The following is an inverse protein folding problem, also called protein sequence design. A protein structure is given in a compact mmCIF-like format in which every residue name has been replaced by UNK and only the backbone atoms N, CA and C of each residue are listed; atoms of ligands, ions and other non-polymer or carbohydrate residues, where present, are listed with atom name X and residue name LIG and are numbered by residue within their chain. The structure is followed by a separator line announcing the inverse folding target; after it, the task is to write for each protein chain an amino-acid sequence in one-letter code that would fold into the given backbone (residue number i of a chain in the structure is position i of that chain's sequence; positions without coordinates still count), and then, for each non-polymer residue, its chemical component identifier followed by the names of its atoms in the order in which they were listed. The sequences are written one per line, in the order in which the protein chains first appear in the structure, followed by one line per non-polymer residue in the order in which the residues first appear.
data_IF_996468356297
#
_entry.id   IF_996468356297
#
_cell.length_a   1.000
_cell.length_b   1.000
_cell.length_c   1.000
_cell.angle_alpha   90.00
_cell.angle_beta   90.00
_cell.angle_gamma   90.00
#
_symmetry.space_group_name_H-M   'P 1'
#
loop_
_entity.id
_entity.type
_entity.pdbx_description
1 polymer ?
#
# COMPACT_ATOMS: atom_id res chain seq x y z
N UNK A 1 21.08 -2.23 -6.75
CA UNK A 1 21.02 -3.04 -5.91
C UNK A 1 22.30 -4.01 -5.40
N UNK A 2 22.96 -3.70 -4.05
CA UNK A 2 24.23 -4.67 -3.95
C UNK A 2 23.89 -5.77 -3.27
N UNK A 3 24.79 -7.50 -3.51
CA UNK A 3 24.36 -8.56 -3.00
C UNK A 3 24.28 -8.57 -1.53
N UNK A 4 23.55 -9.21 -1.69
CA UNK A 4 23.29 -9.77 -0.09
C UNK A 4 23.87 -11.08 0.56
N UNK A 5 24.14 -10.33 1.92
CA UNK A 5 24.84 -11.64 2.32
C UNK A 5 24.02 -12.86 2.59
N UNK A 6 23.22 -13.00 2.27
CA UNK A 6 22.30 -14.31 2.84
C UNK A 6 23.04 -15.83 2.37
N UNK A 7 23.23 -16.83 3.91
CA UNK A 7 24.13 -18.27 3.55
C UNK A 7 23.75 -19.39 2.56
N UNK A 8 21.90 -19.56 2.93
CA UNK A 8 21.38 -20.28 1.78
C UNK A 8 20.27 -19.29 1.25
N UNK A 9 19.83 -18.60 0.33
CA UNK A 9 18.79 -17.63 -0.13
C UNK A 9 17.72 -18.86 -0.35
N UNK A 10 16.61 -19.10 -0.10
CA UNK A 10 15.64 -19.79 -0.53
C UNK A 10 15.12 -19.26 -2.11
N UNK A 11 15.82 -19.56 -3.30
CA UNK A 11 15.74 -19.22 -4.36
C UNK A 11 14.75 -19.63 -5.37
N UNK A 12 13.86 -20.87 -4.90
CA UNK A 12 13.26 -21.59 -5.64
C UNK A 12 11.82 -21.86 -4.58
N UNK A 13 10.59 -21.66 -4.63
CA UNK A 13 9.69 -22.17 -3.74
C UNK A 13 8.52 -22.54 -4.40
N UNK A 14 8.52 -23.93 -5.00
CA UNK A 14 8.24 -24.65 -6.22
C UNK A 14 6.94 -24.97 -5.77
N UNK A 15 6.18 -24.82 -4.58
CA UNK A 15 4.87 -24.91 -4.32
C UNK A 15 3.65 -23.88 -3.86
N UNK A 16 4.91 -22.62 -3.53
CA UNK A 16 4.24 -21.29 -3.68
C UNK A 16 3.66 -20.84 -4.70
N UNK A 17 4.80 -20.68 -5.90
CA UNK A 17 4.86 -20.70 -6.96
C UNK A 17 3.54 -21.18 -7.90
N UNK A 18 3.98 -22.82 -7.96
CA UNK A 18 2.27 -23.77 -8.37
C UNK A 18 1.02 -22.89 -7.55
N UNK A 19 1.08 -22.89 -6.25
CA UNK A 19 -0.33 -22.15 -5.76
C UNK A 19 -1.10 -20.97 -6.61
N UNK A 20 0.49 -19.89 -6.59
CA UNK A 20 -0.37 -19.03 -7.32
C UNK A 20 -1.02 -18.89 -8.52
N UNK A 21 -0.35 -19.61 -9.27
CA UNK A 21 -0.39 -19.78 -10.53
C UNK A 21 -1.74 -20.31 -10.43
N UNK A 22 -2.23 -21.70 -9.94
CA UNK A 22 -3.40 -21.51 -9.55
C UNK A 22 -4.66 -20.72 -9.12
N UNK A 23 -4.03 -20.01 -8.30
CA UNK A 23 -5.21 -19.29 -7.65
C UNK A 23 -5.50 -18.08 -9.17
N UNK A 24 -4.52 -17.56 -9.60
CA UNK A 24 -4.69 -16.49 -10.86
C UNK A 24 -5.44 -17.13 -11.86
N UNK A 25 -5.26 -18.56 -12.27
CA UNK A 25 -5.68 -18.98 -13.25
C UNK A 25 -7.51 -18.99 -13.16
N UNK A 26 -7.71 -20.05 -11.47
CA UNK A 26 -8.95 -20.62 -11.39
C UNK A 26 -10.06 -18.65 -10.86
N UNK A 27 -9.14 -17.82 -10.97
CA UNK A 27 -10.18 -16.88 -10.17
C UNK A 27 -10.76 -15.95 -11.62
N UNK A 28 -9.22 -16.39 -12.55
CA UNK A 28 -9.65 -16.00 -14.26
C UNK A 28 -9.19 -13.82 -13.67
N UNK A 29 -8.08 -14.00 -12.97
CA UNK A 29 -7.32 -12.41 -12.53
C UNK A 29 -6.88 -11.99 -13.89
N UNK A 30 -6.71 -10.90 -14.15
CA UNK A 30 -6.53 -9.93 -14.92
C UNK A 30 -5.38 -9.05 -14.15
N UNK A 31 -4.24 -9.43 -14.91
CA UNK A 31 -2.99 -8.75 -14.67
C UNK A 31 -2.61 -7.90 -15.18
N UNK A 32 -2.19 -6.60 -14.93
CA UNK A 32 -1.92 -5.52 -15.78
C UNK A 32 -0.87 -4.40 -15.02
N UNK A 33 0.36 -4.32 -15.63
CA UNK A 33 1.30 -2.76 -15.43
C UNK A 33 0.92 -1.91 -16.14
N UNK A 34 0.39 -0.71 -15.37
CA UNK A 34 -0.44 0.20 -15.96
C UNK A 34 -0.25 1.36 -14.77
N UNK A 35 -1.03 2.45 -14.68
CA UNK A 35 -1.00 4.00 -14.13
C UNK A 35 -2.01 3.17 -13.09
N UNK A 36 -2.22 3.31 -11.96
CA UNK A 36 -3.50 3.42 -10.67
C UNK A 36 -4.84 4.03 -11.34
N UNK A 37 -4.26 4.76 -11.81
CA UNK A 37 -5.69 6.01 -12.48
C UNK A 37 -6.40 5.31 -13.54
N UNK A 38 -5.73 4.35 -14.56
CA UNK A 38 -6.18 3.86 -15.14
C UNK A 38 -6.99 2.94 -15.03
N UNK A 39 -6.11 1.92 -13.75
CA UNK A 39 -6.97 0.72 -13.68
C UNK A 39 -8.00 0.98 -12.77
N UNK A 40 -8.29 2.20 -12.12
CA UNK A 40 -9.38 2.70 -11.38
C UNK A 40 -10.80 3.49 -12.48
N UNK A 41 -10.39 3.59 -13.60
CA UNK A 41 -11.04 4.40 -14.29
C UNK A 41 -12.63 3.92 -15.04
N UNK A 42 -12.39 2.19 -14.44
CA UNK A 42 -13.54 1.01 -14.63
C UNK A 42 -14.46 0.90 -13.53
N UNK A 43 -13.89 1.22 -12.70
CA UNK A 43 -14.39 0.89 -11.50
C UNK A 43 -15.61 1.46 -10.90
N UNK A 44 -16.37 1.48 -9.96
CA UNK A 44 -18.28 1.52 -9.86
C UNK A 44 -18.67 0.90 -8.98
N UNK A 45 -20.05 1.11 -8.85
CA UNK A 45 -20.76 0.71 -8.02
C UNK A 45 -20.75 -0.49 -7.78
N UNK A 46 -20.66 -1.06 -6.36
CA UNK A 46 -20.29 -2.56 -5.90
C UNK A 46 -19.36 -2.86 -6.25
N UNK A 47 -18.19 -2.23 -6.84
CA UNK A 47 -17.15 -2.75 -6.75
C UNK A 47 -16.05 -2.49 -5.61
N UNK A 48 -15.44 -3.50 -5.02
CA UNK A 48 -14.15 -3.05 -3.66
C UNK A 48 -12.60 -3.16 -4.25
N UNK A 49 -12.62 -2.01 -3.36
CA UNK A 49 -10.93 -1.72 -4.27
C UNK A 49 -10.29 -1.86 -2.71
N UNK A 50 -8.84 -2.56 -3.23
CA UNK A 50 -7.85 -2.43 -2.23
C UNK A 50 -6.77 -1.80 -2.73
N UNK A 51 -6.06 -0.37 -1.78
CA UNK A 51 -5.30 0.42 -2.26
C UNK A 51 -3.78 0.60 -1.75
N UNK A 52 -2.56 -0.27 -2.31
CA UNK A 52 -1.45 -0.23 -1.04
C UNK A 52 -0.70 0.26 -2.09
N UNK A 53 -0.63 2.08 -2.02
CA UNK A 53 0.29 2.74 -2.47
C UNK A 53 1.85 2.36 -1.57
N UNK A 54 3.18 3.25 -2.38
CA UNK A 54 4.18 3.19 -1.60
C UNK A 54 3.68 4.11 -0.06
N UNK A 55 3.95 3.86 0.90
CA UNK A 55 4.13 4.21 1.86
C UNK A 55 4.71 5.69 2.38
N UNK A 56 3.78 6.77 2.93
CA UNK A 56 4.20 7.68 3.31
C UNK A 56 5.21 7.62 4.28
N UNK A 57 6.87 8.29 4.34
CA UNK A 57 7.58 8.18 5.04
C UNK A 57 7.36 8.90 6.49
N UNK A 58 7.67 8.22 7.57
CA UNK A 58 7.25 8.66 8.88
C UNK A 58 8.36 10.20 9.40
N UNK A 59 9.26 10.20 8.27
CA UNK A 59 10.25 11.56 8.56
C UNK A 59 10.82 11.63 7.48
N UNK A 60 10.91 12.82 7.36
CA UNK A 60 12.11 13.42 5.81
C UNK A 60 13.24 12.78 5.64
N UNK A 61 13.86 12.53 6.93
CA UNK A 61 14.82 11.75 6.55
C UNK A 61 15.01 10.05 6.28
N UNK A 62 13.59 9.51 6.56
CA UNK A 62 14.00 8.36 5.98
C UNK A 62 13.22 8.00 4.75
N UNK A 63 13.36 8.94 3.85
CA UNK A 63 13.02 8.90 2.66
C UNK A 63 14.23 9.12 2.05
N UNK A 64 15.25 8.99 2.68
CA UNK A 64 17.13 8.87 2.24
C UNK A 64 17.55 7.56 1.76
N UNK A 65 16.25 6.63 1.42
CA UNK A 65 16.73 5.37 0.66
C UNK A 65 16.02 5.54 -0.52
N UNK A 66 15.98 6.31 -1.26
CA UNK A 66 15.45 6.34 -2.53
C UNK A 66 16.84 5.44 -3.49
N UNK A 67 16.46 5.04 -3.79
CA UNK A 67 17.22 3.67 -4.99
C UNK A 67 15.92 4.31 -6.05
N UNK A 68 15.28 5.00 -6.38
CA UNK A 68 15.20 5.48 -7.67
C UNK A 68 14.24 7.21 -7.95
N UNK A 69 15.22 7.55 -8.45
CA UNK A 69 14.83 8.99 -9.12
C UNK A 69 13.22 9.22 -9.60
N UNK A 70 12.59 9.91 -8.76
CA UNK A 70 10.63 9.90 -8.93
C UNK A 70 10.00 9.01 -8.08
N UNK A 71 10.08 8.27 -7.01
CA UNK A 71 9.46 7.64 -5.94
C UNK A 71 7.94 8.86 -5.94
N UNK A 72 6.78 7.84 -5.18
CA UNK A 72 5.30 8.28 -5.09
C UNK A 72 5.86 9.32 -3.88
N UNK A 73 5.57 10.83 -4.43
CA UNK A 73 5.69 12.11 -3.78
C UNK A 73 4.48 12.34 -2.73
N UNK A 74 4.83 13.46 -2.38
CA UNK A 74 3.33 13.75 -1.50
C UNK A 74 2.83 14.28 -2.18
N UNK A 75 2.93 14.68 -3.43
CA UNK A 75 1.78 15.62 -4.15
C UNK A 75 0.69 14.03 -4.92
N UNK A 76 1.68 12.78 -4.60
CA UNK A 76 0.93 11.88 -5.15
C UNK A 76 0.25 11.01 -4.29
N UNK A 77 0.48 11.20 -3.25
CA UNK A 77 -0.31 11.00 -1.94
C UNK A 77 -1.52 11.75 -1.91
N UNK A 78 -1.08 13.21 -2.65
CA UNK A 78 -2.84 13.80 -2.36
C UNK A 78 -3.41 13.86 -3.30
N UNK A 79 -2.68 13.48 -4.65
CA UNK A 79 -4.12 12.90 -5.98
C UNK A 79 -4.88 11.41 -5.80
N UNK A 80 -4.11 10.76 -4.96
CA UNK A 80 -4.58 9.17 -4.59
C UNK A 80 -5.80 9.66 -3.43
N UNK A 81 -5.45 10.58 -2.73
CA UNK A 81 -6.55 10.76 -1.47
C UNK A 81 -8.05 11.32 -2.48
N UNK A 82 -7.35 12.56 -3.43
CA UNK A 82 -8.64 12.71 -4.13
C UNK A 82 -9.18 11.48 -4.95
N UNK A 83 -8.63 10.70 -5.56
CA UNK A 83 -9.18 9.41 -6.42
C UNK A 83 -9.47 8.99 -5.73
N UNK A 84 -9.31 8.55 -4.16
CA UNK A 84 -10.10 7.56 -3.06
C UNK A 84 -11.57 8.08 -2.64
N UNK A 85 -11.54 9.41 -3.01
CA UNK A 85 -12.54 9.99 -2.32
C UNK A 85 -13.77 9.55 -3.75
N UNK A 86 -13.19 10.21 -4.83
CA UNK A 86 -14.01 10.08 -6.08
C UNK A 86 -14.64 8.52 -6.58
N UNK A 87 -13.76 7.81 -5.92
CA UNK A 87 -14.11 6.12 -6.23
C UNK A 87 -15.56 5.61 -5.33
N UNK A 88 -14.92 6.62 -3.84
CA UNK A 88 -16.64 6.15 -3.04
C UNK A 88 -17.68 7.55 -3.10
N UNK A 89 -17.59 7.69 -4.20
CA UNK A 89 -18.37 8.97 -4.35
C UNK A 89 -19.41 8.43 -5.68
N UNK A 90 -18.52 7.71 -6.42
CA UNK A 90 -19.06 6.47 -7.18
C UNK A 90 -19.82 5.28 -6.77
N UNK A 91 -19.76 4.91 -5.50
CA UNK A 91 -20.33 3.91 -4.93
C UNK A 91 -19.41 2.61 -4.83
N UNK A 92 -18.06 2.94 -4.88
CA UNK A 92 -17.26 2.02 -4.60
C UNK A 92 -17.04 1.44 -2.95
N UNK A 93 -16.40 0.43 -2.59
CA UNK A 93 -16.35 0.08 -1.41
C UNK A 93 -14.69 0.50 -1.54
N UNK A 94 -14.13 1.22 -0.86
CA UNK A 94 -12.34 1.23 -0.83
C UNK A 94 -11.85 1.06 0.57
N UNK A 95 -10.78 0.21 0.36
CA UNK A 95 -9.82 0.35 1.68
C UNK A 95 -8.59 0.82 1.28
N UNK A 96 -7.93 1.46 1.93
CA UNK A 96 -6.68 2.03 2.22
C UNK A 96 -5.86 1.66 3.29
N UNK A 97 -4.60 1.38 2.85
CA UNK A 97 -3.25 0.82 3.75
C UNK A 97 -2.17 1.71 3.79
N UNK A 98 -1.62 2.76 4.59
CA UNK A 98 -0.71 3.35 4.59
C UNK A 98 0.30 3.77 6.04
N UNK A 99 1.25 4.61 6.01
CA UNK A 99 1.69 4.87 7.37
C UNK A 99 1.00 5.85 7.80
N UNK A 100 1.06 5.90 9.45
CA UNK A 100 -0.03 6.80 10.44
C UNK A 100 1.23 8.29 9.94
N UNK A 101 1.03 9.17 9.28
CA UNK A 101 1.93 10.38 9.58
C UNK A 101 0.86 11.84 9.50
N UNK A 102 1.07 12.98 10.37
CA UNK A 102 0.14 14.05 10.04
C UNK A 102 -0.35 14.45 8.46
N UNK A 103 0.25 13.60 7.42
CA UNK A 103 -0.11 13.82 6.32
C UNK A 103 -1.53 13.26 5.82
N UNK A 104 -1.03 11.87 5.88
CA UNK A 104 -2.01 10.57 5.82
C UNK A 104 -3.40 10.80 6.75
N UNK A 105 -3.14 10.76 8.37
CA UNK A 105 -4.13 11.45 8.74
C UNK A 105 -5.01 12.37 8.56
N UNK A 106 -4.47 13.36 7.88
CA UNK A 106 -4.93 14.83 7.26
C UNK A 106 -5.78 14.54 6.04
N UNK A 107 -5.26 13.85 5.02
CA UNK A 107 -6.00 13.19 3.83
C UNK A 107 -6.91 12.70 3.94
N UNK A 108 -7.11 12.14 5.18
CA UNK A 108 -8.22 11.07 4.78
C UNK A 108 -9.32 11.37 5.89
N UNK A 109 -9.16 12.56 6.82
CA UNK A 109 -9.95 12.91 7.93
C UNK A 109 -11.49 12.72 7.85
N UNK A 110 -12.20 12.79 6.51
CA UNK A 110 -12.83 12.67 6.80
C UNK A 110 -13.67 11.41 6.32
N UNK A 111 -12.87 10.38 6.26
CA UNK A 111 -13.24 8.42 6.73
C UNK A 111 -12.92 7.64 7.84
N UNK A 112 -13.45 6.52 8.34
CA UNK A 112 -13.32 5.92 8.83
C UNK A 112 -11.77 5.69 8.92
N UNK A 113 -11.12 5.51 10.27
CA UNK A 113 -9.48 4.98 10.13
C UNK A 113 -9.51 4.43 11.49
N UNK A 114 -9.08 3.04 10.87
CA UNK A 114 -8.54 1.88 12.13
C UNK A 114 -6.40 2.17 12.19
N UNK A 115 -6.63 2.26 13.11
CA UNK A 115 -4.88 1.94 13.60
C UNK A 115 -4.22 0.85 13.86
N UNK A 116 -2.92 0.45 13.25
CA UNK A 116 -2.89 -1.00 13.38
C UNK A 116 -1.37 -0.57 13.95
N UNK A 117 -0.72 -1.44 15.17
CA UNK A 117 0.39 -1.13 15.40
C UNK A 117 1.33 -2.30 15.02
N UNK A 118 2.42 -2.49 14.18
CA UNK A 118 3.20 -3.29 13.19
C UNK A 118 4.11 -3.90 14.13
N UNK A 119 4.72 -4.68 14.51
CA UNK A 119 6.31 -5.07 14.87
C UNK A 119 7.10 -5.26 13.55
N UNK A 120 7.86 -3.99 13.34
CA UNK A 120 9.23 -4.33 12.46
C UNK A 120 9.76 -4.83 12.67
N UNK A 121 10.82 -6.38 13.06
CA UNK A 121 12.24 -6.14 13.68
C UNK A 121 12.93 -5.65 12.57
N UNK A 122 13.20 -4.55 12.24
CA UNK A 122 14.32 -3.99 11.36
C UNK A 122 15.06 -3.21 12.08
N UNK A 123 14.85 -2.75 13.53
CA UNK A 123 16.00 -2.35 14.17
C UNK A 123 16.87 -2.59 14.76
N UNK A 124 18.16 -2.34 14.54
CA UNK A 124 19.30 -3.17 14.96
C UNK A 124 19.62 -2.70 16.70
N UNK A 125 18.89 -1.50 17.34
CA UNK A 125 18.74 -1.14 18.21
C UNK A 125 17.97 -1.92 18.23
N UNK A 126 17.27 -2.66 20.20
CA UNK A 126 16.37 -2.98 20.73
C UNK A 126 15.61 -2.56 20.91
N UNK A 127 16.31 -0.76 21.72
CA UNK A 127 15.23 0.02 22.39
C UNK A 127 14.57 1.11 21.47
N UNK A 128 14.92 1.09 20.41
CA UNK A 128 14.38 1.91 19.16
C UNK A 128 13.17 1.00 18.27
N UNK A 129 12.33 -0.15 19.02
CA UNK A 129 12.06 -0.86 18.59
C UNK A 129 10.23 -0.28 18.56
N UNK A 130 10.34 0.96 18.28
CA UNK A 130 8.67 1.34 18.40
C UNK A 130 8.43 0.67 17.80
N UNK A 131 7.33 0.80 17.61
CA UNK A 131 6.19 -0.50 16.91
C UNK A 131 6.05 0.54 15.25
N UNK A 132 5.86 0.42 14.56
CA UNK A 132 5.52 1.15 13.02
C UNK A 132 3.92 1.45 13.22
N UNK A 133 3.29 2.25 12.90
CA UNK A 133 1.89 3.10 13.37
C UNK A 133 1.43 2.56 11.91
N UNK A 134 0.52 2.29 11.56
CA UNK A 134 -0.06 2.22 10.22
C UNK A 134 -1.44 2.15 9.99
N UNK A 135 -1.98 2.55 8.78
CA UNK A 135 -3.67 3.03 9.03
C UNK A 135 -4.17 2.23 8.01
N UNK A 136 -5.70 2.17 8.41
CA UNK A 136 -6.71 0.97 7.52
C UNK A 136 -7.55 2.68 6.84
N UNK A 137 -7.57 3.12 5.96
CA UNK A 137 -8.98 3.59 5.85
C UNK A 137 -9.95 3.17 5.12
N UNK A 138 -11.16 3.45 5.80
CA UNK A 138 -12.35 2.64 4.86
C UNK A 138 -13.66 3.51 4.29
N UNK A 139 -13.50 3.66 3.20
CA UNK A 139 -14.46 4.50 2.57
C UNK A 139 -15.63 3.38 2.31
N UNK A 140 -16.50 4.04 2.40
CA UNK A 140 -18.31 3.38 1.78
C UNK A 140 -19.06 3.76 1.12
N UNK A 141 -20.15 3.62 0.26
CA UNK A 141 -20.88 3.99 -0.53
C UNK A 141 -22.11 4.75 0.50
N UNK A 142 -21.98 6.29 0.13
CA UNK A 142 -22.91 7.21 1.03
C UNK A 142 -24.43 6.52 0.80
#
# INVERSE_FOLDING_TARGET
MPFGRYKNPRILNSDVIRAASHVLENTKADLRSIDYKDALAACGKADFIYLDPPYQPPTKTSSFTDYTPGGFSEKDQRELAEEFGKLVDRGCTVVLSNSETSLTRHLYDDFEIKKVTVNRPINSVGAGRTGYKELIVLGRPR
#
